data_IF_604279475106
#
_entry.id   IF_604279475106
#
_cell.length_a   1.000
_cell.length_b   1.000
_cell.length_c   1.000
_cell.angle_alpha   90.00
_cell.angle_beta   90.00
_cell.angle_gamma   90.00
#
_symmetry.space_group_name_H-M   'P 1'
#
loop_
_entity.id
_entity.type
_entity.pdbx_description
1 polymer ?
#
# COMPACT_ATOMS: atom_id res chain seq x y z
N UNK A 1 -6.28 45.93 -5.43
CA UNK A 1 -5.44 45.35 -6.37
C UNK A 1 -6.00 43.65 -6.17
N UNK A 2 -6.15 43.92 -7.65
CA UNK A 2 -6.88 42.34 -7.50
C UNK A 2 -5.60 41.23 -8.10
N UNK A 3 -5.82 40.39 -7.44
CA UNK A 3 -5.10 39.00 -7.50
C UNK A 3 -5.02 38.84 -8.79
N UNK A 4 -4.34 38.28 -9.72
CA UNK A 4 -4.45 37.73 -10.93
C UNK A 4 -4.23 36.34 -10.20
N UNK A 5 -5.35 35.85 -10.87
CA UNK A 5 -5.38 34.28 -10.72
C UNK A 5 -4.52 33.64 -12.17
N UNK A 6 -3.57 33.73 -11.73
CA UNK A 6 -2.62 33.04 -13.66
C UNK A 6 -2.87 31.31 -13.63
N UNK A 7 -3.86 30.86 -13.78
CA UNK A 7 -4.05 29.43 -14.33
C UNK A 7 -4.76 30.17 -16.14
N UNK A 8 -4.27 29.67 -16.98
CA UNK A 8 -4.44 29.82 -17.76
C UNK A 8 -5.12 28.49 -18.11
N UNK A 9 -6.42 28.66 -19.35
CA UNK A 9 -6.78 27.20 -19.43
C UNK A 9 -6.33 26.56 -21.15
N UNK A 10 -5.64 26.15 -21.03
CA UNK A 10 -5.08 25.15 -22.06
C UNK A 10 -5.89 23.85 -22.83
N UNK A 11 -5.93 24.31 -23.86
CA UNK A 11 -6.96 22.71 -25.07
C UNK A 11 -6.14 21.53 -24.85
N UNK A 12 -6.86 20.11 -24.98
CA UNK A 12 -6.79 18.81 -24.57
C UNK A 12 -5.95 18.63 -25.23
N UNK A 13 -5.49 19.27 -26.69
CA UNK A 13 -4.91 19.15 -27.80
C UNK A 13 -3.43 20.21 -27.53
N UNK A 14 -3.75 21.24 -26.93
CA UNK A 14 -2.38 21.74 -26.75
C UNK A 14 -1.20 21.40 -25.47
N UNK A 15 -2.12 20.84 -24.08
CA UNK A 15 -1.67 20.34 -23.31
C UNK A 15 -0.79 19.24 -23.78
N UNK A 16 -1.68 18.11 -24.68
CA UNK A 16 -0.63 17.00 -24.64
C UNK A 16 0.36 16.78 -25.54
N UNK A 17 0.20 17.94 -26.39
CA UNK A 17 1.48 18.25 -27.39
C UNK A 17 2.82 18.87 -26.57
N UNK A 18 2.25 19.90 -25.57
CA UNK A 18 3.38 20.48 -24.38
C UNK A 18 3.75 19.30 -23.08
N UNK A 19 3.07 17.98 -23.05
CA UNK A 19 3.39 17.14 -22.36
C UNK A 19 4.25 16.13 -23.39
N UNK A 20 4.38 15.97 -24.49
CA UNK A 20 5.03 15.05 -25.43
C UNK A 20 6.49 15.67 -25.47
N UNK A 21 6.33 17.02 -25.79
CA UNK A 21 7.59 17.79 -25.85
C UNK A 21 8.17 17.70 -24.61
N UNK A 22 7.47 17.46 -23.52
CA UNK A 22 8.44 17.63 -22.05
C UNK A 22 8.24 18.85 -21.46
N UNK A 23 7.56 19.91 -22.38
CA UNK A 23 7.52 21.00 -21.59
C UNK A 23 6.62 21.72 -21.16
N UNK A 24 5.60 20.86 -20.44
CA UNK A 24 4.66 20.69 -19.46
C UNK A 24 4.39 18.94 -19.04
N UNK A 25 4.57 19.55 -17.54
CA UNK A 25 4.23 18.33 -16.54
C UNK A 25 2.89 18.03 -16.05
N UNK A 26 2.08 17.07 -16.68
CA UNK A 26 0.78 16.98 -16.51
C UNK A 26 1.02 15.99 -15.37
N UNK A 27 0.19 16.65 -13.76
CA UNK A 27 0.02 15.49 -12.86
C UNK A 27 -0.90 14.70 -12.95
N UNK A 28 -0.85 13.38 -12.76
CA UNK A 28 -1.38 12.23 -13.15
C UNK A 28 -2.49 12.05 -11.66
N UNK A 29 -2.54 12.71 -11.02
CA UNK A 29 -3.66 13.56 -9.87
C UNK A 29 -4.45 14.64 -9.83
N UNK A 30 -5.84 14.53 -10.74
CA UNK A 30 -6.55 15.71 -11.01
C UNK A 30 -7.61 15.85 -9.44
N UNK A 31 -7.13 17.15 -9.47
CA UNK A 31 -8.25 17.51 -8.11
C UNK A 31 -9.69 17.49 -8.68
N UNK A 32 -10.72 17.28 -7.91
CA UNK A 32 -11.99 17.52 -8.25
C UNK A 32 -12.60 19.13 -8.54
N UNK A 33 -13.40 19.46 -9.02
CA UNK A 33 -13.76 21.13 -8.93
C UNK A 33 -14.84 20.97 -8.73
N UNK A 34 -14.98 21.52 -7.40
CA UNK A 34 -16.52 22.03 -6.98
C UNK A 34 -16.95 23.24 -7.07
N UNK A 35 -18.30 23.69 -7.68
CA UNK A 35 -18.58 25.14 -7.95
C UNK A 35 -20.25 24.81 -7.97
N UNK A 36 -21.11 25.58 -8.01
CA UNK A 36 -22.51 25.90 -7.12
C UNK A 36 -23.30 25.21 -8.63
N UNK A 37 -24.09 24.98 -7.93
CA UNK A 37 -24.51 24.03 -9.42
C UNK A 37 -24.61 22.95 -10.01
N UNK A 38 -23.05 22.39 -9.76
CA UNK A 38 -23.12 20.99 -10.15
C UNK A 38 -23.92 20.00 -9.10
N UNK A 39 -24.26 19.01 -9.79
CA UNK A 39 -25.05 17.63 -9.14
C UNK A 39 -23.88 16.88 -8.42
N UNK A 40 -23.79 16.51 -7.49
CA UNK A 40 -22.64 15.79 -6.84
C UNK A 40 -23.17 14.08 -7.35
N UNK A 41 -22.07 13.67 -8.00
CA UNK A 41 -22.06 11.90 -8.26
C UNK A 41 -21.54 11.52 -7.75
N UNK A 42 -21.96 10.04 -7.80
CA UNK A 42 -20.84 8.96 -6.83
C UNK A 42 -19.38 8.93 -7.50
N UNK A 43 -19.74 8.98 -9.18
CA UNK A 43 -18.10 9.03 -9.53
C UNK A 43 -17.13 10.57 -9.09
N UNK A 44 -18.45 11.64 -8.63
CA UNK A 44 -17.09 12.64 -8.48
C UNK A 44 -16.82 12.45 -6.88
N UNK A 45 -17.30 11.29 -6.00
CA UNK A 45 -16.84 11.24 -4.86
C UNK A 45 -15.99 10.22 -4.58
N UNK A 46 -15.98 8.95 -5.69
CA UNK A 46 -14.77 8.01 -6.20
C UNK A 46 -14.00 9.12 -6.36
N UNK A 47 -13.95 9.64 -7.85
CA UNK A 47 -12.53 10.77 -7.67
C UNK A 47 -12.02 11.55 -6.92
N UNK A 48 -12.51 11.95 -5.84
CA UNK A 48 -12.00 12.97 -4.39
C UNK A 48 -11.36 11.79 -3.68
N UNK A 49 -12.22 10.64 -2.95
CA UNK A 49 -11.70 9.75 -2.11
C UNK A 49 -10.13 9.05 -3.19
N UNK A 50 -10.27 8.91 -4.28
CA UNK A 50 -9.12 8.26 -4.77
C UNK A 50 -7.90 9.59 -4.57
N UNK A 51 -8.50 10.86 -4.95
CA UNK A 51 -7.06 12.18 -5.11
C UNK A 51 -6.51 11.68 -3.53
N UNK A 52 -6.94 11.78 -2.33
CA UNK A 52 -6.67 12.02 -1.36
C UNK A 52 -5.90 10.65 -0.90
N UNK A 53 -6.42 9.98 -1.20
CA UNK A 53 -5.39 8.45 -1.38
C UNK A 53 -4.44 8.69 -1.79
N UNK A 54 -4.12 9.23 -2.93
CA UNK A 54 -2.97 9.12 -3.60
C UNK A 54 -2.35 9.75 -3.68
N UNK A 55 -2.67 11.27 -2.86
CA UNK A 55 -1.86 11.87 -2.16
C UNK A 55 -1.43 11.90 -0.97
N UNK A 56 -2.24 11.28 -0.24
CA UNK A 56 -1.61 10.96 1.40
C UNK A 56 -0.43 9.77 1.14
N UNK A 57 -0.47 9.02 0.19
CA UNK A 57 0.33 7.78 -0.03
C UNK A 57 1.67 8.45 -0.70
N UNK A 58 1.25 9.60 -1.57
CA UNK A 58 2.34 10.27 -2.35
C UNK A 58 3.35 10.97 -0.77
N UNK A 59 2.66 11.93 -0.32
CA UNK A 59 3.54 12.24 1.19
C UNK A 59 4.17 11.63 1.88
N UNK A 60 3.72 10.14 2.42
CA UNK A 60 4.61 8.83 3.26
C UNK A 60 5.50 8.41 2.13
N UNK A 61 5.45 8.15 0.75
CA UNK A 61 6.37 7.83 -0.17
C UNK A 61 7.86 8.94 0.67
N UNK A 62 7.43 9.90 0.19
CA UNK A 62 8.29 11.11 1.00
C UNK A 62 8.87 11.87 1.93
N UNK A 63 7.93 10.56 3.01
CA UNK A 63 8.78 10.63 3.79
C UNK A 63 9.30 9.18 4.40
N UNK A 64 9.23 8.24 3.83
CA UNK A 64 9.92 6.98 3.70
C UNK A 64 8.98 5.66 4.29
N UNK A 65 9.17 4.60 4.26
CA UNK A 65 8.55 3.78 4.71
C UNK A 65 9.70 2.58 5.55
N UNK A 66 8.08 1.78 6.19
CA UNK A 66 8.57 1.28 7.54
C UNK A 66 7.74 0.94 8.28
N UNK A 67 7.87 0.17 9.57
CA UNK A 67 7.33 0.12 10.97
C UNK A 67 7.29 1.57 11.40
N UNK A 68 6.12 2.06 12.21
CA UNK A 68 5.52 3.18 12.70
C UNK A 68 5.93 2.97 14.30
N UNK A 69 4.56 1.80 14.58
CA UNK A 69 4.68 1.39 15.78
C UNK A 69 4.42 0.07 15.74
N UNK A 70 4.87 -0.97 17.07
CA UNK A 70 4.34 -2.17 17.39
C UNK A 70 5.15 -3.18 16.37
N UNK A 71 4.09 -3.99 15.31
CA UNK A 71 4.25 -4.84 14.50
C UNK A 71 5.92 -6.25 15.09
N UNK A 72 5.81 -6.10 16.66
CA UNK A 72 7.23 -6.76 16.92
C UNK A 72 6.15 -8.45 17.32
N UNK A 73 7.38 -8.94 16.37
CA UNK A 73 7.28 -10.72 15.98
C UNK A 73 8.05 -11.36 17.28
N UNK A 74 7.60 -11.98 17.64
CA UNK A 74 7.49 -12.96 18.65
C UNK A 74 7.47 -14.54 19.01
N UNK A 75 8.01 -15.12 19.27
CA UNK A 75 7.43 -16.49 19.28
C UNK A 75 6.77 -16.79 20.07
N UNK A 76 5.36 -17.75 19.70
CA UNK A 76 4.62 -18.43 20.59
C UNK A 76 5.42 -19.44 21.48
N UNK A 77 5.75 -19.01 22.43
CA UNK A 77 6.17 -20.23 23.91
C UNK A 77 4.92 -20.72 24.29
N UNK A 78 5.06 -21.72 23.42
CA UNK A 78 3.76 -22.65 23.83
C UNK A 78 4.69 -23.83 24.65
N UNK A 79 3.66 -24.72 25.74
CA UNK A 79 4.31 -25.10 26.39
C UNK A 79 4.49 -26.62 25.88
N UNK A 80 5.78 -26.97 25.77
CA UNK A 80 6.53 -27.91 25.94
C UNK A 80 5.97 -29.19 24.27
N UNK A 81 5.91 -28.71 23.32
CA UNK A 81 6.05 -29.99 22.02
C UNK A 81 6.21 -29.44 20.86
N UNK A 82 7.02 -30.20 20.02
CA UNK A 82 8.03 -29.55 18.50
C UNK A 82 7.61 -28.44 17.86
N UNK A 83 5.88 -28.74 17.71
CA UNK A 83 4.87 -28.10 16.82
C UNK A 83 5.23 -26.61 17.27
N UNK A 84 4.75 -26.32 18.84
CA UNK A 84 4.86 -24.87 18.50
C UNK A 84 6.05 -23.89 18.40
N UNK A 85 6.96 -24.64 17.74
CA UNK A 85 8.76 -23.82 17.13
C UNK A 85 8.58 -22.75 16.32
N UNK A 86 7.68 -23.39 15.73
CA UNK A 86 7.22 -22.85 14.12
C UNK A 86 5.64 -21.84 14.18
N UNK A 87 5.54 -20.89 14.99
CA UNK A 87 4.46 -20.31 15.64
C UNK A 87 4.78 -18.89 16.20
N UNK A 88 4.79 -18.19 15.24
CA UNK A 88 4.83 -16.79 15.34
C UNK A 88 4.15 -15.58 15.94
N UNK A 89 4.02 -14.37 16.54
CA UNK A 89 2.91 -13.62 16.51
C UNK A 89 3.13 -12.50 16.60
N UNK A 90 2.81 -11.73 15.23
CA UNK A 90 3.08 -10.04 15.34
C UNK A 90 1.91 -9.41 16.11
N UNK A 91 2.77 -8.87 16.99
CA UNK A 91 1.88 -7.62 17.82
C UNK A 91 1.14 -6.84 16.84
N UNK A 92 -0.24 -5.93 17.23
CA UNK A 92 -0.58 -5.29 16.94
C UNK A 92 0.20 -3.76 16.67
N UNK A 93 -0.12 -3.24 15.57
CA UNK A 93 1.08 -2.47 15.09
C UNK A 93 0.51 -1.64 13.59
N UNK A 94 1.34 -0.50 13.17
CA UNK A 94 1.05 -0.11 12.19
C UNK A 94 2.62 0.14 11.05
N UNK A 95 2.62 0.39 10.03
CA UNK A 95 3.44 0.54 9.24
C UNK A 95 2.87 1.39 8.07
N UNK A 96 4.07 1.91 7.10
CA UNK A 96 4.04 2.54 5.82
C UNK A 96 4.54 1.58 4.79
N UNK A 97 4.27 1.20 4.45
CA UNK A 97 4.84 0.14 2.68
C UNK A 97 5.11 0.92 1.69
N UNK A 98 5.98 0.40 0.88
CA UNK A 98 6.84 1.42 -0.10
C UNK A 98 5.96 1.75 -1.57
N UNK A 99 4.68 1.84 -1.18
CA UNK A 99 3.66 2.09 -2.09
C UNK A 99 2.81 3.49 -1.21
N UNK A 100 3.48 3.59 -0.11
CA UNK A 100 2.81 5.19 0.79
C UNK A 100 1.60 4.37 1.19
N UNK A 101 0.83 3.10 1.16
CA UNK A 101 -0.20 3.11 2.04
C UNK A 101 0.08 2.60 3.63
N UNK A 102 -1.18 3.05 4.17
CA UNK A 102 -0.48 2.64 5.89
C UNK A 102 -1.34 1.41 6.22
N UNK A 103 -0.77 0.47 6.80
CA UNK A 103 -1.09 -1.05 7.08
C UNK A 103 -1.01 -1.15 8.52
N UNK A 104 -2.45 -1.86 8.85
CA UNK A 104 -2.27 -1.86 10.76
C UNK A 104 -2.54 -3.42 10.66
N UNK A 105 -2.44 -3.51 12.27
CA UNK A 105 -2.98 -4.66 12.76
C UNK A 105 -3.47 -4.54 13.82
N UNK A 106 -4.62 -4.57 14.70
CA UNK A 106 -5.07 -4.03 15.13
C UNK A 106 -4.93 -5.17 16.23
N UNK A 107 -5.00 -6.36 16.12
CA UNK A 107 -5.34 -7.65 17.16
C UNK A 107 -3.72 -8.53 16.88
N UNK A 108 -3.48 -8.98 18.42
CA UNK A 108 -2.62 -10.05 17.92
C UNK A 108 -2.52 -10.71 16.83
N UNK A 109 -1.60 -11.25 15.96
CA UNK A 109 -1.93 -12.22 14.82
C UNK A 109 -1.25 -13.25 14.56
N UNK A 110 -1.25 -14.49 15.29
CA UNK A 110 -0.75 -15.52 15.27
C UNK A 110 -0.44 -16.21 13.84
N UNK A 111 0.80 -16.17 13.20
CA UNK A 111 1.45 -17.01 12.12
C UNK A 111 1.77 -18.35 12.22
N UNK A 112 1.31 -19.33 12.03
CA UNK A 112 1.96 -20.66 11.53
C UNK A 112 2.78 -20.95 10.27
N UNK A 113 4.02 -20.94 10.40
CA UNK A 113 4.74 -20.95 9.58
C UNK A 113 5.30 -22.42 8.85
N UNK A 114 4.52 -23.48 9.85
CA UNK A 114 4.79 -24.56 9.39
C UNK A 114 3.28 -24.81 8.19
N UNK A 115 2.73 -23.75 8.24
CA UNK A 115 1.37 -23.97 6.87
C UNK A 115 1.74 -23.70 5.55
N UNK A 116 2.89 -24.56 4.97
CA UNK A 116 3.17 -24.54 4.06
C UNK A 116 1.69 -24.17 2.40
N UNK A 117 1.14 -24.92 2.50
CA UNK A 117 -0.22 -24.80 1.67
C UNK A 117 -0.70 -23.51 1.48
N UNK A 118 -0.88 -22.57 3.13
CA UNK A 118 -1.44 -21.17 3.53
C UNK A 118 -0.61 -20.29 2.16
N UNK A 119 0.82 -20.40 2.73
CA UNK A 119 2.09 -19.65 2.23
C UNK A 119 2.13 -19.56 1.03
N UNK A 120 2.07 -20.85 -0.24
CA UNK A 120 1.96 -21.10 -1.36
C UNK A 120 0.75 -20.50 -1.49
N UNK A 121 -0.25 -20.75 -1.13
CA UNK A 121 -1.42 -19.57 -1.93
C UNK A 121 -1.17 -18.32 -1.59
N UNK A 122 -0.71 -18.06 -0.98
CA UNK A 122 -0.50 -16.31 -0.41
C UNK A 122 0.66 -16.10 -1.50
N UNK A 123 1.56 -16.41 -1.77
CA UNK A 123 2.42 -16.18 -2.69
C UNK A 123 2.30 -16.25 -4.11
N UNK A 124 1.13 -17.22 -4.49
CA UNK A 124 0.26 -17.58 -5.74
C UNK A 124 -0.60 -15.61 -6.09
N UNK A 125 -1.56 -15.32 -5.01
CA UNK A 125 -2.58 -14.34 -4.83
C UNK A 125 -1.45 -12.99 -5.11
N UNK A 126 -0.52 -12.86 -4.59
CA UNK A 126 0.85 -11.97 -4.84
C UNK A 126 1.23 -11.91 -5.85
N UNK A 127 1.87 -13.21 -6.60
CA UNK A 127 3.36 -13.36 -7.48
C UNK A 127 4.25 -13.05 -6.88
N UNK A 128 4.40 -13.45 -5.74
CA UNK A 128 5.57 -13.96 -5.09
C UNK A 128 6.17 -15.16 -5.54
N UNK A 129 5.80 -16.13 -6.35
CA UNK A 129 6.31 -17.19 -6.58
C UNK A 129 7.36 -17.30 -7.45
N UNK A 130 7.69 -16.56 -8.44
CA UNK A 130 9.24 -16.72 -8.91
C UNK A 130 10.44 -16.89 -8.63
N UNK A 131 10.46 -16.64 -6.88
CA UNK A 131 11.55 -16.41 -6.08
C UNK A 131 11.60 -17.46 -4.84
N UNK A 132 10.30 -18.05 -4.61
CA UNK A 132 10.58 -19.06 -3.38
C UNK A 132 10.36 -20.67 -3.60
N UNK A 133 10.59 -20.99 -4.99
CA UNK A 133 10.07 -22.41 -5.01
C UNK A 133 10.94 -23.47 -4.71
N UNK A 134 12.39 -22.99 -4.36
CA UNK A 134 13.15 -24.17 -3.34
C UNK A 134 12.84 -24.12 -1.76
N UNK A 135 12.22 -22.69 -1.15
CA UNK A 135 12.02 -23.06 -0.07
C UNK A 135 10.94 -23.41 0.58
N UNK A 136 9.55 -23.48 -0.19
CA UNK A 136 8.83 -23.43 0.11
C UNK A 136 8.00 -25.07 0.41
N UNK A 137 8.99 -26.03 0.08
CA UNK A 137 9.34 -27.59 1.10
C UNK A 137 9.78 -27.55 2.19
N UNK A 138 10.72 -26.60 2.31
CA UNK A 138 11.28 -26.66 4.07
C UNK A 138 11.09 -25.94 4.72
N UNK A 139 10.58 -26.10 5.87
CA UNK A 139 9.92 -25.99 7.20
C UNK A 139 11.18 -25.27 8.39
N UNK A 140 12.15 -25.32 7.52
CA UNK A 140 13.33 -24.85 8.49
C UNK A 140 14.13 -23.88 7.15
N UNK A 141 13.92 -22.45 7.60
CA UNK A 141 14.80 -21.38 6.32
C UNK A 141 14.52 -20.19 7.05
N UNK A 142 15.20 -19.15 6.48
CA UNK A 142 14.55 -17.67 6.39
C UNK A 142 13.36 -17.13 5.97
N UNK A 143 11.89 -17.31 6.59
CA UNK A 143 11.09 -16.64 6.51
C UNK A 143 11.60 -15.12 6.76
N UNK A 144 10.68 -14.01 5.56
CA UNK A 144 10.34 -12.85 5.31
C UNK A 144 8.74 -12.41 5.43
N UNK A 145 8.39 -11.74 6.94
CA UNK A 145 7.26 -11.36 6.69
C UNK A 145 6.92 -10.16 5.95
N UNK A 146 6.29 -9.75 5.15
CA UNK A 146 5.81 -9.31 4.32
C UNK A 146 4.22 -8.31 4.81
N UNK A 147 4.31 -7.03 5.13
CA UNK A 147 2.57 -6.67 5.07
C UNK A 147 2.16 -5.21 4.04
N UNK A 148 1.41 -5.74 3.18
CA UNK A 148 0.79 -4.91 2.00
C UNK A 148 -0.57 -4.85 2.13
N UNK A 149 -1.10 -3.55 1.71
CA UNK A 149 -2.56 -3.59 1.92
C UNK A 149 -2.94 -4.27 0.83
N UNK A 150 -4.61 -4.48 1.17
CA UNK A 150 -5.20 -5.26 0.13
C UNK A 150 -6.41 -4.87 0.03
N UNK A 151 -7.07 -4.29 -1.12
CA UNK A 151 -8.81 -3.95 -1.24
C UNK A 151 -9.62 -5.22 -1.96
#
# INVERSE_FOLDING_TARGET
MPTQNTKENLDASESNALSQSGTAFVSEQKRPLYFDGRFLTAADLTAEQTYFLKRQAALNRANGFGVIRGLEVSRSLGTASGSDASRVIVAPGSGVTPSGDVVTIENSLPINLADTARIERLDATFGLLQQAQDSARSQTGLFILGLRSVE
#
